data_IF_410754112476
#
_entry.id   IF_410754112476
#
_cell.length_a   1.000
_cell.length_b   1.000
_cell.length_c   1.000
_cell.angle_alpha   90.00
_cell.angle_beta   90.00
_cell.angle_gamma   90.00
#
_symmetry.space_group_name_H-M   'P 1'
#
loop_
_entity.id
_entity.type
_entity.pdbx_description
1 polymer ?
#
# COMPACT_ATOMS: atom_id res chain seq x y z
N UNK A 1 -43.34 40.64 15.19
CA UNK A 1 -44.67 40.68 14.26
C UNK A 1 -44.67 39.79 13.12
N UNK A 2 -45.53 39.22 12.84
CA UNK A 2 -46.21 38.16 11.82
C UNK A 2 -46.61 38.86 10.45
N UNK A 3 -46.55 38.55 9.13
CA UNK A 3 -47.12 39.18 8.26
C UNK A 3 -47.03 38.47 6.77
N UNK A 4 -48.12 37.63 6.79
CA UNK A 4 -48.41 36.74 5.99
C UNK A 4 -49.35 37.52 4.91
N UNK A 5 -48.98 37.63 4.02
CA UNK A 5 -50.19 37.83 2.72
C UNK A 5 -49.48 36.85 1.36
N UNK A 6 -50.97 36.18 1.24
CA UNK A 6 -50.81 35.27 0.01
C UNK A 6 -52.13 35.87 -0.94
N UNK A 7 -52.24 35.40 -2.14
CA UNK A 7 -53.15 36.07 -3.32
C UNK A 7 -52.26 36.62 -4.72
N UNK A 8 -52.68 36.11 -5.64
CA UNK A 8 -53.78 35.38 -6.61
C UNK A 8 -53.26 35.13 -7.71
N UNK A 9 -53.52 34.13 -8.54
CA UNK A 9 -53.15 33.75 -10.34
C UNK A 9 -54.06 34.90 -11.21
N UNK A 10 -52.83 35.14 -12.06
CA UNK A 10 -53.88 35.52 -13.09
C UNK A 10 -53.35 34.84 -14.73
N UNK A 11 -54.16 34.50 -15.28
CA UNK A 11 -53.62 34.19 -16.59
C UNK A 11 -54.16 34.48 -16.94
N UNK A 12 -53.73 34.74 -18.53
CA UNK A 12 -54.19 34.54 -20.28
C UNK A 12 -53.39 33.88 -21.08
N UNK A 13 -54.13 32.90 -21.47
CA UNK A 13 -54.02 31.86 -22.29
C UNK A 13 -53.83 33.30 -23.93
N UNK A 14 -52.81 33.17 -24.68
CA UNK A 14 -52.75 33.14 -25.99
C UNK A 14 -51.86 31.86 -26.76
N UNK A 15 -52.48 31.23 -27.46
CA UNK A 15 -51.90 30.08 -28.39
C UNK A 15 -51.22 30.51 -29.77
N UNK A 16 -50.16 29.88 -30.02
CA UNK A 16 -49.58 30.05 -31.54
C UNK A 16 -48.80 29.15 -31.49
N UNK A 17 -49.72 28.44 -31.89
CA UNK A 17 -48.83 27.12 -32.89
C UNK A 17 -48.21 27.89 -34.12
N UNK A 18 -47.02 27.95 -34.41
CA UNK A 18 -46.27 27.36 -35.78
C UNK A 18 -44.68 26.27 -35.91
N UNK A 19 -45.44 25.37 -36.15
CA UNK A 19 -44.58 24.22 -36.55
C UNK A 19 -43.31 24.43 -37.15
N UNK A 20 -42.22 24.10 -36.62
CA UNK A 20 -40.78 23.65 -37.55
C UNK A 20 -40.23 23.02 -37.15
N UNK A 21 -40.08 21.38 -38.12
CA UNK A 21 -39.41 20.52 -37.15
C UNK A 21 -38.04 20.12 -37.50
N UNK A 22 -37.43 20.63 -36.13
CA UNK A 22 -35.67 20.16 -35.96
C UNK A 22 -35.86 18.95 -35.33
N UNK A 23 -35.16 18.67 -35.69
CA UNK A 23 -34.29 17.01 -35.25
C UNK A 23 -33.71 17.04 -33.69
N UNK A 24 -34.42 15.85 -32.75
CA UNK A 24 -34.03 16.29 -31.46
C UNK A 24 -32.35 15.96 -31.31
N UNK A 25 -31.58 16.54 -31.73
CA UNK A 25 -29.45 16.47 -31.07
C UNK A 25 -30.07 16.01 -29.33
N UNK A 26 -29.95 14.88 -29.57
CA UNK A 26 -30.12 14.15 -28.23
C UNK A 26 -29.00 15.12 -26.76
N UNK A 27 -29.50 15.55 -26.46
CA UNK A 27 -29.03 16.17 -24.46
C UNK A 27 -28.93 15.17 -23.72
N UNK A 28 -28.17 14.23 -23.78
CA UNK A 28 -28.11 13.23 -22.84
C UNK A 28 -27.53 13.84 -21.60
N UNK A 29 -28.27 13.99 -20.84
CA UNK A 29 -28.75 14.39 -19.24
C UNK A 29 -26.84 14.83 -18.31
N UNK A 30 -26.61 15.65 -18.03
CA UNK A 30 -25.27 15.71 -17.06
C UNK A 30 -25.76 14.52 -16.38
N UNK A 31 -24.44 13.94 -16.11
CA UNK A 31 -24.12 12.82 -15.90
C UNK A 31 -23.59 13.19 -13.84
N UNK A 32 -24.00 12.61 -13.16
CA UNK A 32 -24.08 12.60 -11.65
C UNK A 32 -22.32 13.24 -11.61
N UNK A 33 -21.90 13.60 -10.67
CA UNK A 33 -20.44 14.01 -9.67
C UNK A 33 -19.97 12.87 -9.87
N UNK A 34 -18.79 12.71 -10.19
CA UNK A 34 -17.50 11.61 -10.66
C UNK A 34 -16.73 11.99 -9.02
N UNK A 35 -17.48 10.95 -8.13
CA UNK A 35 -16.90 10.49 -7.10
C UNK A 35 -17.00 9.32 -6.95
N UNK A 36 -15.95 8.63 -7.38
CA UNK A 36 -15.73 6.93 -7.03
C UNK A 36 -14.95 6.58 -8.53
N UNK A 37 -14.09 6.29 -8.17
CA UNK A 37 -13.40 5.37 -8.88
C UNK A 37 -13.95 4.08 -9.33
N UNK A 38 -14.19 4.16 -10.52
CA UNK A 38 -15.26 2.91 -11.31
C UNK A 38 -14.41 3.28 -12.96
N UNK A 39 -13.06 2.65 -13.01
CA UNK A 39 -12.82 2.58 -14.53
C UNK A 39 -13.94 1.64 -15.46
N UNK A 40 -14.25 1.64 -16.45
CA UNK A 40 -14.87 0.75 -17.10
C UNK A 40 -14.54 -0.24 -17.53
N UNK A 41 -14.92 -1.52 -17.30
CA UNK A 41 -13.93 -2.90 -17.30
C UNK A 41 -13.63 -2.89 -18.82
N UNK A 42 -12.27 -2.74 -19.26
CA UNK A 42 -11.61 -2.85 -20.57
C UNK A 42 -10.50 -4.55 -20.17
N UNK A 43 -11.66 -5.45 -20.63
CA UNK A 43 -10.98 -7.02 -20.25
C UNK A 43 -10.00 -7.14 -21.78
N UNK A 44 -8.91 -6.35 -21.64
CA UNK A 44 -7.91 -6.94 -22.63
C UNK A 44 -6.93 -7.44 -22.06
N UNK A 45 -6.73 -8.47 -21.95
CA UNK A 45 -5.33 -8.91 -20.89
C UNK A 45 -4.20 -8.73 -21.29
N UNK A 46 -3.66 -7.72 -20.17
CA UNK A 46 -1.92 -6.89 -20.96
C UNK A 46 -1.51 -8.43 -20.06
N UNK A 47 -0.69 -8.74 -21.21
CA UNK A 47 0.00 -9.99 -20.19
C UNK A 47 1.31 -9.61 -19.28
N UNK A 48 1.53 -9.83 -18.26
CA UNK A 48 2.39 -9.08 -16.95
C UNK A 48 3.73 -9.30 -18.14
N UNK A 49 4.10 -7.79 -17.62
CA UNK A 49 5.14 -7.62 -18.21
C UNK A 49 6.53 -7.72 -17.24
N UNK A 50 8.07 -7.49 -17.62
CA UNK A 50 9.23 -7.54 -16.70
C UNK A 50 9.69 -9.09 -16.40
N UNK A 51 10.47 -8.79 -15.23
CA UNK A 51 11.48 -10.18 -14.96
C UNK A 51 10.42 -11.09 -14.86
N UNK A 52 9.37 -10.91 -13.84
CA UNK A 52 8.05 -11.95 -13.39
C UNK A 52 6.94 -12.48 -14.69
N UNK A 53 7.39 -11.65 -15.73
CA UNK A 53 6.62 -11.95 -17.01
C UNK A 53 6.36 -13.35 -17.30
N UNK A 54 5.54 -14.40 -17.54
CA UNK A 54 5.41 -15.93 -17.81
C UNK A 54 5.85 -16.92 -16.40
N UNK A 55 6.41 -16.12 -15.46
CA UNK A 55 6.44 -17.24 -14.00
C UNK A 55 5.20 -17.79 -13.86
N UNK A 56 4.56 -19.04 -13.51
CA UNK A 56 3.95 -19.67 -13.30
C UNK A 56 3.38 -19.74 -11.61
N UNK A 57 4.25 -19.39 -10.91
CA UNK A 57 4.33 -19.53 -9.12
C UNK A 57 3.73 -17.57 -9.03
N UNK A 58 4.29 -16.61 -9.71
CA UNK A 58 3.67 -15.49 -9.96
C UNK A 58 2.24 -15.63 -10.17
N UNK A 59 2.00 -16.23 -11.52
CA UNK A 59 0.56 -16.21 -11.33
C UNK A 59 -0.35 -17.15 -10.37
N UNK A 60 0.43 -17.94 -10.26
CA UNK A 60 -0.57 -18.68 -8.79
C UNK A 60 -0.58 -17.70 -7.62
N UNK A 61 0.37 -16.97 -7.20
CA UNK A 61 0.26 -15.87 -5.99
C UNK A 61 -0.64 -14.90 -6.49
N UNK A 62 -1.12 -14.40 -7.61
CA UNK A 62 -1.78 -13.17 -8.22
C UNK A 62 -3.05 -14.10 -8.06
N UNK A 63 -3.51 -15.54 -8.46
CA UNK A 63 -4.90 -16.14 -8.51
C UNK A 63 -5.40 -16.22 -7.20
N UNK A 64 -4.51 -16.36 -6.63
CA UNK A 64 -4.48 -16.50 -5.41
C UNK A 64 -5.22 -15.03 -4.15
N UNK A 65 -4.32 -13.93 -4.67
CA UNK A 65 -4.68 -12.79 -4.24
C UNK A 65 -6.09 -12.53 -4.49
N UNK A 66 -6.45 -12.78 -6.08
CA UNK A 66 -8.06 -12.10 -6.35
C UNK A 66 -8.90 -13.47 -5.91
N UNK A 67 -8.46 -14.63 -5.35
CA UNK A 67 -9.79 -15.54 -4.97
C UNK A 67 -9.65 -15.23 -3.25
N UNK A 68 -8.99 -14.95 -3.29
CA UNK A 68 -8.72 -15.01 -1.10
C UNK A 68 -8.73 -13.46 -0.19
N UNK A 69 -8.72 -12.65 -1.51
CA UNK A 69 -8.32 -11.03 -1.01
C UNK A 69 -9.15 -9.98 -1.60
N UNK A 70 -10.00 -10.44 -2.93
CA UNK A 70 -10.48 -9.72 -3.88
C UNK A 70 -9.66 -8.57 -3.97
N UNK A 71 -8.45 -9.01 -4.58
CA UNK A 71 -7.65 -8.13 -5.52
C UNK A 71 -8.22 -7.67 -6.78
N UNK A 72 -7.66 -6.88 -7.74
CA UNK A 72 -8.14 -6.33 -8.65
C UNK A 72 -6.57 -7.28 -9.62
N UNK A 73 -7.21 -8.22 -10.62
CA UNK A 73 -5.95 -8.89 -11.35
C UNK A 73 -4.81 -7.73 -12.33
N UNK A 74 -5.89 -7.28 -12.92
CA UNK A 74 -5.19 -6.13 -13.87
C UNK A 74 -3.87 -5.26 -12.91
N UNK A 75 -4.59 -4.58 -11.53
CA UNK A 75 -3.37 -3.87 -10.85
C UNK A 75 -2.42 -4.73 -10.50
N UNK A 76 -2.78 -6.06 -9.92
CA UNK A 76 -1.51 -7.02 -9.63
C UNK A 76 -0.84 -7.36 -10.68
N UNK A 77 -1.02 -7.58 -11.38
CA UNK A 77 -0.06 -7.69 -12.87
C UNK A 77 0.36 -6.49 -13.36
N UNK A 78 0.03 -5.63 -12.90
CA UNK A 78 0.88 -3.73 -13.21
C UNK A 78 1.82 -3.78 -11.97
N UNK A 79 2.03 -4.07 -10.96
CA UNK A 79 2.70 -3.98 -9.96
C UNK A 79 3.59 -4.98 -10.00
N UNK A 80 3.30 -6.60 -9.84
CA UNK A 80 4.41 -6.99 -10.65
C UNK A 80 4.97 -7.47 -11.71
N UNK A 81 4.38 -6.49 -12.66
CA UNK A 81 5.32 -6.53 -14.03
C UNK A 81 6.29 -5.18 -13.46
N UNK A 82 6.09 -4.71 -12.63
CA UNK A 82 7.05 -3.81 -12.53
C UNK A 82 8.75 -4.54 -11.29
N UNK A 83 8.12 -5.37 -10.64
CA UNK A 83 9.13 -6.01 -9.94
C UNK A 83 10.10 -6.35 -10.98
N UNK A 84 11.43 -6.31 -9.68
CA UNK A 84 12.65 -7.09 -10.41
C UNK A 84 13.16 -8.23 -9.58
N UNK A 85 13.64 -9.20 -10.46
CA UNK A 85 13.92 -10.53 -10.15
C UNK A 85 15.74 -9.69 -9.66
N UNK A 86 15.82 -9.87 -8.38
CA UNK A 86 17.26 -9.37 -7.79
C UNK A 86 18.15 -10.78 -7.42
N UNK A 87 19.06 -11.16 -8.66
CA UNK A 87 19.80 -12.29 -8.58
C UNK A 87 21.18 -12.28 -7.27
N UNK A 88 21.23 -11.00 -6.46
CA UNK A 88 22.18 -10.51 -5.78
C UNK A 88 21.52 -11.15 -4.44
N UNK A 89 19.91 -11.39 -4.10
CA UNK A 89 18.76 -11.98 -2.97
C UNK A 89 19.09 -13.29 -3.03
N UNK A 90 19.13 -13.63 -4.20
CA UNK A 90 18.75 -15.15 -4.47
C UNK A 90 20.57 -15.67 -3.84
N UNK A 91 21.56 -14.98 -4.52
CA UNK A 91 23.12 -15.37 -3.92
C UNK A 91 22.71 -15.26 -2.28
N UNK A 92 22.49 -14.42 -1.90
CA UNK A 92 22.67 -14.15 -0.42
C UNK A 92 21.53 -15.14 -0.07
N UNK A 93 20.88 -15.69 0.04
CA UNK A 93 19.90 -16.29 0.29
C UNK A 93 21.00 -17.58 0.60
N UNK A 94 21.30 -17.82 -0.96
CA UNK A 94 21.97 -19.46 -0.34
C UNK A 94 23.20 -19.09 -0.11
N UNK A 95 23.96 -18.13 0.24
CA UNK A 95 25.61 -18.18 1.23
C UNK A 95 24.84 -18.46 2.22
N UNK A 96 23.55 -18.18 3.24
CA UNK A 96 22.75 -17.97 4.73
C UNK A 96 22.09 -19.64 4.62
N UNK A 97 22.07 -20.86 3.62
CA UNK A 97 21.47 -21.35 3.37
C UNK A 97 22.16 -22.74 4.64
N UNK A 98 21.56 -23.39 5.23
CA UNK A 98 21.88 -23.82 6.53
C UNK A 98 23.29 -24.96 6.04
N UNK A 99 24.17 -24.82 6.65
CA UNK A 99 25.33 -25.85 6.62
C UNK A 99 26.34 -25.85 7.90
N UNK A 100 26.04 -27.56 8.16
CA UNK A 100 26.87 -27.83 9.30
C UNK A 100 28.13 -27.76 9.25
N UNK A 101 29.16 -26.99 9.46
CA UNK A 101 30.51 -27.23 9.82
C UNK A 101 30.64 -26.78 10.82
N UNK A 102 31.20 -27.79 12.15
CA UNK A 102 31.63 -27.06 13.40
C UNK A 102 32.53 -26.27 13.46
N UNK A 103 32.43 -25.15 14.14
CA UNK A 103 33.81 -24.00 13.93
C UNK A 103 34.85 -24.87 14.39
N UNK A 104 36.31 -24.37 14.33
CA UNK A 104 37.39 -25.10 15.21
C UNK A 104 37.83 -24.45 16.19
N UNK A 105 37.84 -24.87 17.65
CA UNK A 105 38.40 -24.05 18.61
C UNK A 105 37.52 -22.36 19.03
N UNK A 106 38.32 -22.27 20.25
CA UNK A 106 38.11 -20.81 20.87
C UNK A 106 38.90 -19.76 19.35
N UNK A 107 37.93 -19.34 18.53
CA UNK A 107 38.50 -18.45 18.01
C UNK A 107 38.00 -17.45 17.59
N UNK A 108 37.82 -16.51 18.69
CA UNK A 108 37.11 -15.23 19.02
C UNK A 108 35.92 -14.55 18.21
N UNK A 109 35.20 -15.81 17.37
CA UNK A 109 34.17 -15.60 16.95
C UNK A 109 33.10 -14.09 17.86
N UNK A 110 33.10 -14.75 19.03
CA UNK A 110 32.17 -13.91 19.62
C UNK A 110 32.51 -12.43 19.67
N UNK A 111 33.60 -12.28 19.99
CA UNK A 111 34.24 -11.33 20.41
C UNK A 111 34.13 -10.22 19.08
N UNK A 112 34.44 -10.94 17.81
CA UNK A 112 34.67 -9.88 16.56
C UNK A 112 32.67 -10.28 15.84
N UNK A 113 31.85 -10.42 16.31
CA UNK A 113 30.63 -10.68 16.53
C UNK A 113 30.41 -9.57 17.56
N UNK A 114 30.51 -9.37 18.46
CA UNK A 114 29.87 -8.18 19.74
C UNK A 114 30.50 -6.90 19.08
N UNK A 115 32.10 -6.61 18.76
CA UNK A 115 32.47 -5.66 18.65
C UNK A 115 31.69 -5.19 16.97
N UNK A 116 30.81 -5.38 16.33
CA UNK A 116 30.15 -5.26 15.15
C UNK A 116 29.28 -4.32 15.45
N UNK A 117 28.35 -4.29 16.77
CA UNK A 117 27.63 -3.61 17.41
C UNK A 117 27.77 -2.88 18.89
N UNK A 118 28.48 -3.24 19.43
CA UNK A 118 28.91 -2.83 20.33
C UNK A 118 30.20 -1.72 20.84
N UNK A 119 30.42 -1.05 20.05
CA UNK A 119 30.93 0.41 19.56
C UNK A 119 30.91 1.47 20.32
N UNK A 120 31.82 2.72 20.47
CA UNK A 120 31.36 3.74 21.20
C UNK A 120 30.27 4.57 20.38
N UNK A 121 30.04 4.67 19.03
CA UNK A 121 29.18 5.63 18.73
C UNK A 121 27.94 4.96 18.36
N UNK A 122 27.77 3.63 18.06
CA UNK A 122 26.39 2.78 18.35
C UNK A 122 25.51 3.19 19.60
N UNK A 123 26.45 3.03 20.77
CA UNK A 123 25.87 3.19 22.18
C UNK A 123 25.70 4.83 22.60
N UNK A 124 26.86 5.47 22.08
CA UNK A 124 26.13 7.00 21.98
C UNK A 124 24.40 7.19 21.08
N UNK A 125 24.35 6.25 19.74
CA UNK A 125 23.36 6.25 19.12
C UNK A 125 22.28 6.47 19.67
N UNK A 126 22.28 4.64 20.61
CA UNK A 126 21.61 4.13 21.56
C UNK A 126 20.46 4.93 22.72
N UNK A 127 21.95 6.12 23.34
CA UNK A 127 21.29 6.77 24.39
C UNK A 127 20.55 7.68 23.83
N UNK A 128 20.94 8.76 22.49
CA UNK A 128 20.34 9.12 22.16
C UNK A 128 18.78 9.08 21.71
N UNK A 129 18.57 7.70 20.57
CA UNK A 129 17.50 7.20 20.42
C UNK A 129 16.37 7.20 21.80
N UNK A 130 16.93 6.49 22.54
CA UNK A 130 16.34 6.48 24.14
C UNK A 130 15.96 7.25 24.89
N UNK A 131 16.52 8.42 24.82
CA UNK A 131 16.32 9.93 25.35
C UNK A 131 15.09 10.52 24.48
N UNK A 132 15.36 10.50 23.13
CA UNK A 132 14.44 10.79 22.13
C UNK A 132 12.91 10.15 22.20
N UNK A 133 13.12 9.11 22.35
CA UNK A 133 11.46 8.55 22.48
C UNK A 133 11.56 7.73 23.68
N UNK A 134 11.52 8.09 24.92
CA UNK A 134 11.66 7.62 26.00
C UNK A 134 10.01 7.63 26.25
N UNK A 135 9.16 8.21 26.41
CA UNK A 135 8.09 8.24 26.49
C UNK A 135 7.28 6.92 25.81
N UNK A 136 7.45 6.54 24.24
CA UNK A 136 7.33 5.79 23.53
C UNK A 136 7.77 4.19 24.64
N UNK A 137 9.21 4.57 25.30
CA UNK A 137 9.85 3.25 25.33
C UNK A 137 9.35 2.59 26.72
N UNK A 138 8.75 3.91 27.57
CA UNK A 138 8.29 3.90 29.10
C UNK A 138 6.64 3.26 28.79
N UNK A 139 5.51 3.63 27.91
CA UNK A 139 4.57 3.13 27.11
C UNK A 139 4.81 1.81 27.07
N UNK A 140 5.58 0.83 26.28
CA UNK A 140 6.26 -0.10 25.86
C UNK A 140 6.13 -0.80 26.95
N UNK A 141 7.09 -0.54 27.85
CA UNK A 141 7.53 -1.32 28.98
C UNK A 141 6.25 -1.33 29.82
N UNK A 142 5.20 -0.24 30.15
CA UNK A 142 3.98 -0.73 30.85
C UNK A 142 3.10 -1.06 30.67
N UNK A 143 3.27 -1.41 29.01
CA UNK A 143 1.77 -2.22 28.20
C UNK A 143 2.43 -3.39 27.90
N UNK A 144 3.51 -3.88 27.68
CA UNK A 144 4.17 -4.74 26.75
C UNK A 144 5.17 -5.71 28.02
N UNK A 145 5.64 -4.92 29.24
CA UNK A 145 6.81 -5.86 30.11
C UNK A 145 8.00 -6.08 29.36
N UNK A 146 8.00 -5.55 28.07
CA UNK A 146 9.25 -5.22 27.62
C UNK A 146 10.24 -4.16 28.34
N UNK A 147 11.21 -4.42 28.67
CA UNK A 147 12.47 -3.16 28.96
C UNK A 147 12.93 -2.43 27.75
N UNK A 148 13.19 -1.17 28.17
CA UNK A 148 13.59 -0.24 27.16
C UNK A 148 15.08 -1.03 26.53
N UNK A 149 15.94 -0.82 26.83
CA UNK A 149 17.15 -1.69 27.13
C UNK A 149 17.46 -2.66 25.75
N UNK A 150 16.03 -3.54 25.79
CA UNK A 150 15.66 -4.72 24.95
C UNK A 150 14.98 -4.42 23.63
N UNK A 151 14.29 -2.99 23.66
CA UNK A 151 13.61 -2.80 22.35
C UNK A 151 14.60 -2.24 21.53
N UNK A 152 15.31 -0.75 22.10
CA UNK A 152 16.81 -0.36 21.65
C UNK A 152 17.53 -1.44 21.09
N UNK A 153 17.97 -2.36 22.20
CA UNK A 153 19.00 -3.37 21.25
C UNK A 153 18.55 -4.32 19.98
N UNK A 154 17.17 -3.99 20.06
CA UNK A 154 16.46 -5.19 18.45
C UNK A 154 16.69 -3.98 17.33
N UNK A 155 16.41 -2.71 17.72
CA UNK A 155 16.11 -1.29 16.75
C UNK A 155 17.93 -1.14 15.76
N UNK A 156 19.03 -0.71 17.59
CA UNK A 156 19.95 -0.57 16.85
C UNK A 156 20.79 -1.48 16.03
#
# INVERSE_FOLDING_TARGET
MRLKLAFLAFIPLLASCSSKPEVPSQQKMLAAPQGGFLLQPSHSGQAMFGDFAGNPAAEQFIDKMVEKHDFDRQQLHNIIGQAKRLDYVLRLMDRQAPSYTPAPGPNGAWIRYRNKFITPDNVQNGVAFWNQYQDALQRAQQVYGVPPEIIVGIIG
#
